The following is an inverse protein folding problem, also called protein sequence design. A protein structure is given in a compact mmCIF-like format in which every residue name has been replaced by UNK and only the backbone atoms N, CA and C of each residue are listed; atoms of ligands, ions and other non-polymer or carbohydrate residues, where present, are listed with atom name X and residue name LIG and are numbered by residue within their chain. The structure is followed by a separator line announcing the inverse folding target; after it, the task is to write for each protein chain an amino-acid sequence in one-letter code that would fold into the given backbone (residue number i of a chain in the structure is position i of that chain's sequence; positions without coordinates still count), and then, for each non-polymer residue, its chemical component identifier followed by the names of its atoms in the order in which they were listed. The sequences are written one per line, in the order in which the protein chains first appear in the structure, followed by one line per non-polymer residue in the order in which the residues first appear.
data_IF_304783091585
#
_entry.id   IF_304783091585
#
_cell.length_a   1.000
_cell.length_b   1.000
_cell.length_c   1.000
_cell.angle_alpha   90.00
_cell.angle_beta   90.00
_cell.angle_gamma   90.00
#
_symmetry.space_group_name_H-M   'P 1'
#
loop_
_entity.id
_entity.type
_entity.pdbx_description
1 polymer ?
#
# COMPACT_ATOMS: atom_id res chain seq x y z
N UNK A 1 -28.21 18.29 -30.49
CA UNK A 1 -27.02 18.09 -29.46
C UNK A 1 -26.31 17.32 -30.25
N UNK A 2 -24.88 17.27 -30.11
CA UNK A 2 -23.76 16.21 -30.51
C UNK A 2 -23.97 15.35 -29.03
N UNK A 3 -23.73 14.44 -29.33
CA UNK A 3 -23.45 13.10 -28.28
C UNK A 3 -22.09 13.43 -27.91
N UNK A 4 -21.59 13.47 -26.55
CA UNK A 4 -20.44 13.95 -26.30
C UNK A 4 -19.67 12.03 -26.43
N UNK A 5 -19.04 11.42 -26.80
CA UNK A 5 -18.31 10.34 -26.79
C UNK A 5 -17.45 10.10 -25.55
N UNK A 6 -17.79 9.31 -24.06
CA UNK A 6 -16.85 9.50 -23.06
C UNK A 6 -16.19 8.70 -22.90
N UNK A 7 -15.23 8.46 -23.40
CA UNK A 7 -13.98 7.09 -23.01
C UNK A 7 -14.39 6.17 -21.83
N UNK A 8 -14.24 4.65 -21.93
CA UNK A 8 -14.73 4.08 -20.58
C UNK A 8 -13.52 4.28 -19.45
N UNK A 9 -12.35 4.62 -20.07
CA UNK A 9 -11.03 4.81 -19.74
C UNK A 9 -10.86 6.49 -19.01
N UNK A 10 -11.69 7.01 -19.22
CA UNK A 10 -12.30 8.64 -18.40
C UNK A 10 -13.11 8.56 -17.39
N UNK A 11 -14.10 7.76 -17.93
CA UNK A 11 -14.89 7.32 -16.80
C UNK A 11 -14.44 6.56 -15.50
N UNK A 12 -13.31 5.73 -16.06
CA UNK A 12 -12.66 5.35 -14.87
C UNK A 12 -11.58 5.84 -14.10
N UNK A 13 -10.86 6.59 -15.00
CA UNK A 13 -10.56 7.95 -14.69
C UNK A 13 -10.93 8.71 -13.17
N UNK A 14 -12.27 9.67 -13.72
CA UNK A 14 -13.01 10.60 -13.23
C UNK A 14 -13.76 9.11 -11.57
N UNK A 15 -14.15 8.22 -11.94
CA UNK A 15 -14.18 7.46 -10.92
C UNK A 15 -13.32 6.79 -9.74
N UNK A 16 -12.07 6.57 -10.29
CA UNK A 16 -10.73 6.03 -9.15
C UNK A 16 -10.00 6.76 -9.41
N UNK A 17 -9.19 7.25 -10.07
CA UNK A 17 -7.78 7.37 -10.70
C UNK A 17 -8.14 9.25 -10.07
N UNK A 18 -8.83 9.82 -10.08
CA UNK A 18 -9.01 11.29 -9.83
C UNK A 18 -9.65 11.17 -7.93
N UNK A 19 -10.12 10.04 -7.74
CA UNK A 19 -10.31 10.11 -6.59
C UNK A 19 -8.81 9.64 -5.63
N UNK A 20 -8.29 8.71 -6.18
CA UNK A 20 -6.81 8.48 -5.67
C UNK A 20 -6.00 9.33 -4.66
N UNK A 21 -6.07 9.63 -3.94
CA UNK A 21 -5.63 10.79 -2.89
C UNK A 21 -4.60 10.23 -1.79
N UNK A 22 -3.91 11.18 -0.68
CA UNK A 22 -3.46 10.83 0.31
C UNK A 22 -4.47 9.90 1.53
N UNK A 23 -5.49 10.44 1.71
CA UNK A 23 -6.81 9.89 2.42
C UNK A 23 -6.61 8.76 2.07
N UNK A 24 -7.21 8.44 0.88
CA UNK A 24 -7.41 7.03 -0.08
C UNK A 24 -6.73 6.18 0.57
N UNK A 25 -5.32 6.65 0.16
CA UNK A 25 -3.90 5.70 -0.27
C UNK A 25 -3.94 5.48 1.95
N UNK A 26 -3.61 6.61 2.60
CA UNK A 26 -3.70 5.59 4.24
C UNK A 26 -4.62 4.65 4.42
N UNK A 27 -6.25 4.88 4.06
CA UNK A 27 -6.57 3.99 3.69
C UNK A 27 -6.18 2.44 3.25
N UNK A 28 -6.17 2.46 2.35
CA UNK A 28 -5.55 1.36 1.73
C UNK A 28 -4.38 0.57 2.16
N UNK A 29 -2.96 1.63 2.42
CA UNK A 29 -2.19 0.92 3.39
C UNK A 29 -2.40 0.86 4.85
N UNK A 30 -3.33 1.23 5.16
CA UNK A 30 -3.79 0.88 7.03
C UNK A 30 -4.23 -0.74 6.90
N UNK A 31 -5.33 -0.80 5.57
CA UNK A 31 -6.11 -2.18 5.60
C UNK A 31 -4.95 -3.39 4.93
N UNK A 32 -4.05 -2.59 4.34
CA UNK A 32 -2.93 -3.82 3.86
C UNK A 32 -1.87 -4.34 4.84
N UNK A 33 -1.75 -3.37 4.96
CA UNK A 33 -0.28 -3.26 6.38
C UNK A 33 -1.00 -3.03 7.66
N UNK A 34 -2.08 -3.15 7.94
CA UNK A 34 -2.56 -2.48 9.43
C UNK A 34 -2.26 -0.84 10.04
N UNK A 35 -1.23 -0.40 8.95
CA UNK A 35 -0.97 0.89 9.53
C UNK A 35 -0.82 1.85 8.58
N UNK A 36 -0.77 3.23 8.68
CA UNK A 36 -1.03 4.42 8.03
C UNK A 36 0.19 5.41 7.99
N UNK A 37 1.36 5.16 9.29
CA UNK A 37 1.73 5.95 9.56
C UNK A 37 3.13 6.00 8.93
N UNK A 38 3.60 5.30 7.88
CA UNK A 38 4.61 5.53 6.90
C UNK A 38 3.92 5.97 5.28
N UNK A 39 2.57 6.37 5.32
CA UNK A 39 2.48 6.79 4.44
C UNK A 39 2.83 8.04 4.01
N UNK A 40 3.41 8.40 2.91
CA UNK A 40 3.73 9.80 1.94
C UNK A 40 3.17 9.85 0.75
N UNK A 41 3.18 10.88 0.14
CA UNK A 41 2.77 11.47 -1.17
C UNK A 41 4.47 11.00 -2.08
N UNK A 42 4.38 10.45 -3.07
CA UNK A 42 5.34 10.56 -4.08
C UNK A 42 5.72 11.65 -4.69
N UNK A 43 7.01 12.08 -4.56
CA UNK A 43 7.05 13.28 -4.91
C UNK A 43 7.56 14.04 -5.73
N UNK A 44 7.03 13.11 -7.02
CA UNK A 44 6.81 13.89 -8.46
C UNK A 44 5.78 13.15 -8.98
N UNK A 45 4.82 12.55 -8.52
CA UNK A 45 3.55 11.78 -8.87
C UNK A 45 2.39 11.58 -7.82
N UNK A 46 1.32 12.84 -8.18
CA UNK A 46 0.53 13.15 -7.30
C UNK A 46 -0.86 11.87 -7.23
N UNK A 47 -0.38 10.98 -7.93
CA UNK A 47 -1.05 9.89 -7.90
C UNK A 47 -0.72 8.63 -7.73
N UNK A 48 0.39 8.51 -7.23
CA UNK A 48 1.84 7.22 -6.44
C UNK A 48 2.10 8.17 -4.68
N UNK A 49 1.36 7.16 -3.90
CA UNK A 49 2.29 7.40 -2.81
C UNK A 49 2.91 6.18 -2.14
N UNK A 50 4.00 6.78 -1.24
CA UNK A 50 4.72 5.69 -0.49
C UNK A 50 4.02 5.00 0.55
N UNK A 51 4.46 3.53 0.76
CA UNK A 51 4.66 3.01 2.14
C UNK A 51 6.02 3.30 2.50
N UNK A 52 6.95 4.09 3.03
CA UNK A 52 8.26 4.17 3.55
C UNK A 52 8.58 4.07 4.99
N UNK A 53 9.24 2.62 5.24
CA UNK A 53 9.96 2.91 6.78
C UNK A 53 11.42 2.19 6.17
N UNK A 54 12.62 2.08 7.46
CA UNK A 54 13.78 2.12 7.43
C UNK A 54 14.31 0.75 6.64
N UNK A 55 13.01 -0.05 6.52
CA UNK A 55 13.19 -1.92 6.35
C UNK A 55 12.52 -1.69 4.58
N UNK A 56 11.76 -1.07 4.10
CA UNK A 56 10.49 -1.34 3.01
C UNK A 56 9.86 -0.25 2.66
N UNK A 57 10.20 -0.27 1.43
CA UNK A 57 9.50 1.07 0.69
C UNK A 57 8.83 0.25 -0.56
N UNK A 58 7.58 0.51 -0.58
CA UNK A 58 6.51 0.39 -1.29
C UNK A 58 5.60 1.78 -1.86
N UNK A 59 5.14 1.76 -3.13
CA UNK A 59 4.52 2.52 -4.38
C UNK A 59 2.89 1.85 -4.46
N UNK A 60 1.92 2.61 -4.48
CA UNK A 60 0.88 2.68 -4.57
C UNK A 60 0.40 3.34 -5.34
N UNK A 61 -0.09 3.30 -6.83
CA UNK A 61 -1.11 3.72 -7.68
C UNK A 61 -2.26 3.46 -8.43
N UNK A 62 -3.24 4.07 -9.29
CA UNK A 62 -4.07 4.05 -9.88
C UNK A 62 -3.57 4.68 -11.10
N UNK A 63 -3.69 3.57 -12.35
CA UNK A 63 -3.27 3.97 -13.28
C UNK A 63 -4.36 4.80 -14.21
N UNK A 64 -4.19 5.28 -15.29
CA UNK A 64 -5.58 6.44 -16.10
C UNK A 64 -6.30 4.94 -16.57
N UNK A 65 -7.57 5.26 -16.72
CA UNK A 65 -8.35 4.17 -16.79
C UNK A 65 -8.64 2.95 -15.95
N UNK A 66 -7.98 2.54 -14.91
CA UNK A 66 -8.00 1.62 -13.94
C UNK A 66 -8.95 1.79 -12.92
N UNK A 67 -9.58 0.53 -12.53
CA UNK A 67 -10.47 0.25 -11.36
C UNK A 67 -9.86 -0.10 -10.45
N UNK A 68 -7.82 -0.37 -10.87
CA UNK A 68 -7.92 -0.91 -9.51
C UNK A 68 -6.39 0.28 -8.90
N UNK A 69 -5.72 -0.35 -7.94
CA UNK A 69 -4.72 0.00 -7.15
C UNK A 69 -3.62 -0.75 -6.99
N UNK A 70 -2.17 -0.67 -7.97
CA UNK A 70 -1.24 -1.10 -8.51
C UNK A 70 -0.22 -1.00 -6.85
N UNK A 71 0.26 -2.37 -6.48
CA UNK A 71 1.23 -2.27 -4.80
C UNK A 71 2.17 -2.59 -5.83
N UNK A 72 3.18 -2.06 -5.74
CA UNK A 72 4.43 -2.76 -6.22
C UNK A 72 5.86 -2.38 -5.28
N UNK A 73 7.07 -2.80 -4.68
CA UNK A 73 8.36 -2.66 -4.16
C UNK A 73 9.11 -1.40 -5.54
N UNK A 74 9.84 -0.68 -4.37
CA UNK A 74 10.86 0.45 -5.21
C UNK A 74 11.70 -0.25 -5.45
N UNK A 75 12.82 -1.22 -4.57
CA UNK A 75 14.21 -1.67 -4.80
C UNK A 75 13.97 -3.47 -4.59
N UNK A 76 13.76 -3.84 -5.62
CA UNK A 76 13.48 -3.90 -7.07
C UNK A 76 12.27 -3.65 -7.31
N UNK A 77 11.48 -2.90 -8.50
CA UNK A 77 10.55 -2.68 -9.00
C UNK A 77 10.13 -3.88 -9.14
N UNK A 78 9.06 -4.51 -8.66
CA UNK A 78 8.66 -5.53 -8.35
C UNK A 78 6.94 -5.47 -8.47
N UNK A 79 6.08 -6.05 -9.29
CA UNK A 79 4.72 -5.66 -8.68
C UNK A 79 4.34 -6.72 -8.10
N UNK A 80 4.00 -6.59 -6.68
CA UNK A 80 3.42 -7.44 -5.72
C UNK A 80 1.76 -7.67 -6.14
N UNK A 81 1.00 -6.83 -6.61
CA UNK A 81 -0.55 -7.11 -6.85
C UNK A 81 -1.14 -5.81 -7.26
N UNK A 82 -2.40 -6.38 -7.58
CA UNK A 82 -3.35 -5.45 -8.09
C UNK A 82 -4.59 -5.60 -6.78
N UNK A 83 -5.26 -4.62 -6.27
CA UNK A 83 -6.33 -4.23 -5.73
C UNK A 83 -7.50 -3.84 -5.66
N UNK A 84 -8.70 -3.95 -5.76
CA UNK A 84 -9.91 -3.50 -6.07
C UNK A 84 -9.70 -1.68 -4.97
N UNK A 85 -10.37 -0.96 -5.79
CA UNK A 85 -10.38 0.28 -5.36
C UNK A 85 -11.16 0.73 -4.30
N UNK A 86 -12.07 -0.42 -4.37
CA UNK A 86 -13.79 0.47 -3.13
C UNK A 86 -13.10 -0.78 -2.08
N UNK A 87 -12.93 -2.02 -2.34
CA UNK A 87 -12.81 -2.89 -1.20
C UNK A 87 -11.36 -2.92 -0.44
N UNK A 88 -10.26 -3.02 -1.23
CA UNK A 88 -8.93 -3.05 -0.86
C UNK A 88 -8.58 -4.74 -1.12
N UNK A 89 -9.59 -5.59 -1.36
CA UNK A 89 -8.80 -7.00 -1.64
C UNK A 89 -8.56 -7.14 -2.51
N UNK A 90 -7.40 -8.47 -2.46
CA UNK A 90 -6.52 -8.88 -4.04
C UNK A 90 -7.20 -9.00 -4.79
N UNK A 91 -6.86 -8.33 -6.30
CA UNK A 91 -7.55 -8.69 -7.61
C UNK A 91 -7.06 -10.25 -7.87
N UNK A 92 -7.27 -11.54 -7.61
CA UNK A 92 -6.69 -12.70 -8.14
C UNK A 92 -6.72 -12.83 -9.67
N UNK A 93 -7.59 -12.12 -10.13
CA UNK A 93 -7.57 -12.25 -11.85
C UNK A 93 -6.91 -11.58 -12.61
N UNK A 94 -6.39 -10.35 -11.86
CA UNK A 94 -5.28 -9.43 -12.42
C UNK A 94 -3.81 -9.90 -11.28
N UNK A 95 -3.91 -10.30 -10.30
CA UNK A 95 -2.22 -10.80 -10.02
C UNK A 95 -1.87 -12.06 -10.71
N UNK A 96 -1.12 -12.26 -10.58
CA UNK A 96 -0.19 -13.78 -11.40
C UNK A 96 0.16 -14.30 -9.82
N UNK A 97 0.11 -15.61 -10.15
CA UNK A 97 0.60 -16.66 -8.88
C UNK A 97 1.61 -16.37 -8.21
N UNK A 98 2.42 -15.72 -8.93
CA UNK A 98 4.04 -15.57 -8.84
C UNK A 98 3.80 -14.34 -7.93
N UNK A 99 2.93 -13.20 -8.43
CA UNK A 99 2.88 -12.24 -7.44
C UNK A 99 2.17 -12.28 -6.03
N UNK A 100 1.24 -13.36 -6.19
CA UNK A 100 0.50 -13.59 -4.96
C UNK A 100 1.49 -14.38 -3.72
N UNK A 101 2.29 -15.07 -4.83
CA UNK A 101 3.62 -15.86 -3.55
C UNK A 101 4.30 -14.60 -3.10
N UNK A 102 4.96 -14.07 -3.75
CA UNK A 102 5.89 -12.61 -3.58
C UNK A 102 5.08 -11.85 -2.12
N UNK A 103 4.01 -11.89 -2.54
CA UNK A 103 3.12 -10.84 -1.43
C UNK A 103 3.04 -11.75 -0.34
N UNK A 104 2.56 -12.94 0.40
CA UNK A 104 3.08 -13.86 1.14
C UNK A 104 4.41 -13.63 1.99
N UNK A 105 5.61 -13.76 0.69
CA UNK A 105 6.69 -13.42 0.98
C UNK A 105 7.20 -12.01 1.85
N UNK A 106 6.55 -10.97 1.13
CA UNK A 106 6.81 -9.81 1.75
C UNK A 106 6.11 -9.59 3.28
N UNK A 107 4.83 -9.89 2.92
CA UNK A 107 4.17 -9.85 4.16
C UNK A 107 5.37 -10.68 5.30
N UNK A 108 5.63 -11.71 5.32
CA UNK A 108 6.92 -12.39 5.97
C UNK A 108 7.95 -11.57 6.59
N UNK A 109 8.53 -10.72 5.16
CA UNK A 109 9.94 -10.08 5.70
C UNK A 109 9.50 -8.86 6.53
N UNK A 110 7.81 -8.11 6.11
CA UNK A 110 8.03 -6.74 6.76
C UNK A 110 7.04 -7.53 8.42
N UNK A 111 6.79 -8.69 8.62
CA UNK A 111 7.03 -9.06 10.06
C UNK A 111 8.09 -9.66 10.62
N UNK A 112 8.69 -10.07 10.08
CA UNK A 112 10.30 -10.56 10.86
C UNK A 112 11.15 -9.02 10.66
N UNK A 113 11.44 -8.28 9.65
CA UNK A 113 12.12 -6.91 9.99
C UNK A 113 11.40 -5.57 11.28
N UNK A 114 9.69 -6.18 11.21
CA UNK A 114 9.54 -5.40 12.44
C UNK A 114 9.52 -5.74 13.76
N UNK A 115 9.56 -7.07 13.90
CA UNK A 115 9.74 -7.71 15.41
C UNK A 115 11.39 -7.87 15.38
N UNK A 116 12.46 -7.85 14.32
CA UNK A 116 13.69 -7.68 14.37
C UNK A 116 14.24 -6.04 15.06
N UNK A 117 13.70 -5.58 14.38
CA UNK A 117 13.15 -3.61 14.78
C UNK A 117 12.72 -3.39 16.58
N UNK A 118 11.86 -4.16 16.50
CA UNK A 118 11.19 -4.42 18.01
C UNK A 118 12.24 -4.79 19.02
N UNK A 119 12.57 -5.96 18.40
CA UNK A 119 13.77 -6.71 19.48
C UNK A 119 15.04 -5.90 19.66
N UNK A 120 15.46 -4.84 19.05
CA UNK A 120 16.61 -4.20 18.70
C UNK A 120 16.07 -2.95 19.83
N UNK A 121 15.35 -2.25 19.43
CA UNK A 121 14.60 -1.40 20.35
C UNK A 121 14.29 -1.70 21.86
N UNK A 122 14.11 -3.20 22.04
CA UNK A 122 13.97 -3.12 23.47
C UNK A 122 15.34 -3.42 24.13
N UNK A 123 16.15 -3.61 23.54
CA UNK A 123 17.68 -3.92 23.61
C UNK A 123 18.04 -2.51 24.36
N UNK A 124 18.42 -1.33 23.28
CA UNK A 124 18.53 -0.43 22.75
C UNK A 124 17.55 1.08 23.63
N UNK A 125 16.74 1.12 23.75
CA UNK A 125 15.82 2.45 23.62
C UNK A 125 14.19 1.92 24.48
N UNK A 126 14.28 1.14 25.18
CA UNK A 126 13.15 0.60 25.93
C UNK A 126 11.88 1.71 25.94
N UNK A 127 12.16 2.98 26.25
CA UNK A 127 11.17 3.89 26.10
C UNK A 127 10.30 4.10 24.90
N UNK A 128 11.20 3.74 23.88
CA UNK A 128 10.76 3.70 22.70
C UNK A 128 9.82 2.14 22.01
N UNK A 129 10.57 1.15 23.02
CA UNK A 129 10.04 -0.65 22.66
C UNK A 129 8.37 0.04 22.89
N UNK A 130 8.46 0.30 24.30
CA UNK A 130 7.12 0.70 25.12
C UNK A 130 5.83 1.11 24.28
N UNK A 131 6.46 2.12 23.44
CA UNK A 131 5.60 2.84 22.50
C UNK A 131 4.64 2.29 21.68
N UNK A 132 6.15 1.54 21.02
CA UNK A 132 5.72 0.54 19.61
C UNK A 132 4.83 -0.79 19.95
N UNK A 133 5.04 -1.10 21.60
CA UNK A 133 4.36 -2.48 21.59
C UNK A 133 3.23 -1.95 22.15
N UNK A 134 2.97 -0.77 22.69
CA UNK A 134 1.30 -0.05 22.59
C UNK A 134 0.81 0.27 22.01
N UNK A 135 1.10 0.65 20.68
CA UNK A 135 0.77 0.82 19.48
C UNK A 135 -0.02 -0.59 18.70
N UNK A 136 1.17 -1.71 19.19
CA UNK A 136 0.56 -3.02 18.76
C UNK A 136 -0.81 -3.67 19.55
N UNK A 137 -0.65 -3.66 20.69
CA UNK A 137 -1.79 -3.72 21.59
C UNK A 137 -2.85 -3.25 20.93
N UNK A 138 -2.95 -1.70 20.23
CA UNK A 138 -3.88 -1.14 19.90
C UNK A 138 -4.75 -1.15 18.57
N UNK A 139 -3.99 -2.46 17.76
CA UNK A 139 -3.92 -2.43 16.56
C UNK A 139 -4.03 -4.03 16.33
N UNK A 140 -4.49 -4.90 17.35
CA UNK A 140 -5.35 -6.30 17.14
C UNK A 140 -5.94 -6.84 15.77
N UNK A 141 -4.83 -7.72 15.40
CA UNK A 141 -4.74 -8.89 14.18
C UNK A 141 -5.37 -9.71 14.52
#
# INVERSE_FOLDING_TARGET
MRRKWVSQADLNHKKYGSKWNLTKAKKFFKAIFGTDKFVEPHPFNDHCFFFKNDFVCFEAFVLYGSSRIQLQTINPHNTIGYFDFVTYQLDRNYTSEESDRRWQEVKKEITYDYKDHLHSLSIHNTKQFEKEIQKIKDLDF
#
